data_IF_802935173935
#
_entry.id   IF_802935173935
#
_cell.length_a   1.000
_cell.length_b   1.000
_cell.length_c   1.000
_cell.angle_alpha   90.00
_cell.angle_beta   90.00
_cell.angle_gamma   90.00
#
_symmetry.space_group_name_H-M   'P 1'
#
loop_
_entity.id
_entity.type
_entity.pdbx_description
1 polymer ?
#
# COMPACT_ATOMS: atom_id res chain seq x y z
N UNK A 1 29.05 20.74 16.02
CA UNK A 1 29.17 20.02 14.80
C UNK A 1 27.90 20.71 14.50
N UNK A 2 27.66 20.84 12.90
CA UNK A 2 26.61 21.81 12.15
C UNK A 2 25.72 20.94 12.14
N UNK A 3 25.05 20.67 12.41
CA UNK A 3 23.20 20.29 12.45
C UNK A 3 22.30 19.94 11.53
N UNK A 4 22.57 21.31 10.54
CA UNK A 4 21.65 21.91 9.43
C UNK A 4 21.98 20.21 8.49
N UNK A 5 22.89 19.45 8.10
CA UNK A 5 22.35 18.24 7.64
C UNK A 5 21.95 17.37 7.68
N UNK A 6 21.85 17.09 8.88
CA UNK A 6 21.11 15.77 9.54
C UNK A 6 19.47 16.17 9.80
N UNK A 7 19.79 17.55 10.16
CA UNK A 7 17.69 18.44 10.08
C UNK A 7 17.49 18.51 8.82
N UNK A 8 18.34 18.65 7.71
CA UNK A 8 17.52 18.51 6.09
C UNK A 8 17.33 17.05 6.08
N UNK A 9 18.10 16.25 6.31
CA UNK A 9 18.02 14.44 5.77
C UNK A 9 16.05 14.17 6.44
N UNK A 10 16.19 14.35 7.89
CA UNK A 10 15.33 13.72 8.48
C UNK A 10 14.09 15.24 8.09
N UNK A 11 14.06 16.61 7.70
CA UNK A 11 12.74 16.72 6.74
C UNK A 11 12.24 15.95 5.53
N UNK A 12 13.52 15.83 4.64
CA UNK A 12 13.35 15.23 3.40
C UNK A 12 12.87 14.09 3.63
N UNK A 13 13.28 12.99 4.89
CA UNK A 13 12.43 11.76 5.01
C UNK A 13 11.10 11.99 5.45
N UNK A 14 10.98 13.32 6.25
CA UNK A 14 9.12 13.53 6.74
C UNK A 14 8.12 13.73 5.37
N UNK A 15 9.11 14.55 4.44
CA UNK A 15 8.22 14.43 3.06
C UNK A 15 8.07 13.30 2.17
N UNK A 16 9.25 12.34 2.40
CA UNK A 16 8.88 10.65 1.62
C UNK A 16 7.82 10.43 2.15
N UNK A 17 7.92 10.03 3.83
CA UNK A 17 6.86 9.51 4.53
C UNK A 17 5.50 10.12 4.58
N UNK A 18 5.07 11.05 4.11
CA UNK A 18 4.07 11.98 4.23
C UNK A 18 3.20 11.43 3.05
N UNK A 19 4.25 11.49 1.99
CA UNK A 19 3.64 11.28 0.16
C UNK A 19 3.51 9.77 0.19
N UNK A 20 4.40 9.08 1.06
CA UNK A 20 4.61 7.27 0.86
C UNK A 20 2.88 7.25 1.78
N UNK A 21 2.73 8.12 2.89
CA UNK A 21 1.24 7.99 3.28
C UNK A 21 0.13 7.79 2.68
N UNK A 22 -0.02 9.26 1.72
CA UNK A 22 -1.30 9.43 1.10
C UNK A 22 -0.80 8.61 -0.48
N UNK A 23 -0.07 7.75 -0.67
CA UNK A 23 0.18 6.74 -1.63
C UNK A 23 -1.07 5.96 -0.96
N UNK A 24 -0.67 5.33 0.12
CA UNK A 24 -1.40 4.22 1.21
C UNK A 24 -2.68 4.53 0.71
N UNK A 25 -3.11 5.38 1.15
CA UNK A 25 -4.58 6.06 1.30
C UNK A 25 -5.20 6.21 0.24
N UNK A 26 -4.49 6.04 -1.07
CA UNK A 26 -4.95 6.01 -2.60
C UNK A 26 -5.30 4.53 -2.69
N UNK A 27 -4.06 4.24 -2.87
CA UNK A 27 -4.53 2.92 -2.57
C UNK A 27 -5.37 2.08 -1.84
N UNK A 28 -5.70 2.26 -0.80
CA UNK A 28 -6.86 2.13 -0.21
C UNK A 28 -8.05 2.37 -1.00
N UNK A 29 -8.18 3.50 -1.67
CA UNK A 29 -9.61 4.02 -2.07
C UNK A 29 -9.55 3.22 -3.36
N UNK A 30 -8.58 3.60 -4.50
CA UNK A 30 -8.48 2.59 -5.53
C UNK A 30 -8.84 0.99 -5.57
N UNK A 31 -8.54 0.14 -3.95
CA UNK A 31 -9.09 -1.36 -3.77
C UNK A 31 -10.28 -1.07 -3.99
N UNK A 32 -10.84 -0.23 -2.87
CA UNK A 32 -11.91 -0.21 -2.68
C UNK A 32 -13.40 0.52 -3.78
N UNK A 33 -12.66 1.21 -5.24
CA UNK A 33 -13.71 1.47 -6.26
C UNK A 33 -12.97 -0.04 -6.96
N UNK A 34 -12.26 -1.00 -7.10
CA UNK A 34 -11.83 -1.72 -8.20
C UNK A 34 -11.11 -0.94 -9.44
N UNK A 35 -10.69 0.23 -9.04
CA UNK A 35 -9.94 0.68 -10.00
C UNK A 35 -8.03 0.06 -10.47
N UNK A 36 -8.21 -0.91 -11.45
CA UNK A 36 -6.98 -1.25 -11.88
C UNK A 36 -5.83 -0.79 -12.21
N UNK A 37 -6.25 0.16 -12.85
CA UNK A 37 -5.49 1.28 -14.08
C UNK A 37 -4.98 2.13 -12.97
N UNK A 38 -5.62 2.77 -11.73
CA UNK A 38 -4.95 3.31 -10.57
C UNK A 38 -4.12 2.65 -9.67
N UNK A 39 -4.44 1.54 -9.32
CA UNK A 39 -4.12 0.26 -8.52
C UNK A 39 -2.30 0.03 -9.25
N UNK A 40 -2.33 0.26 -10.41
CA UNK A 40 -1.38 -0.02 -11.05
C UNK A 40 -0.08 0.89 -10.82
N UNK A 41 -0.48 2.26 -11.02
CA UNK A 41 0.17 3.53 -11.45
C UNK A 41 0.50 4.02 -9.80
N UNK A 42 -0.18 3.33 -8.78
CA UNK A 42 0.26 3.53 -7.32
C UNK A 42 0.83 2.97 -7.34
N UNK A 43 1.20 1.29 -7.48
CA UNK A 43 2.42 0.64 -7.31
C UNK A 43 3.51 0.79 -7.40
N UNK A 44 3.49 1.52 -8.90
CA UNK A 44 4.95 1.97 -9.23
C UNK A 44 5.48 3.47 -8.45
N UNK A 45 4.51 4.11 -8.20
CA UNK A 45 4.59 4.88 -7.23
C UNK A 45 5.47 5.05 -5.84
N UNK A 46 4.65 3.87 -5.30
CA UNK A 46 4.90 3.32 -3.82
C UNK A 46 6.46 2.18 -3.95
N UNK A 47 6.83 1.85 -5.38
CA UNK A 47 7.96 1.16 -5.16
C UNK A 47 9.07 2.27 -5.43
N UNK A 48 9.00 3.21 -6.03
CA UNK A 48 10.05 4.74 -6.16
C UNK A 48 10.09 5.02 -4.75
N UNK A 49 9.09 5.43 -4.00
CA UNK A 49 8.83 5.79 -2.40
C UNK A 49 9.92 5.15 -1.83
N UNK A 50 9.29 3.88 -1.59
CA UNK A 50 10.05 2.63 -0.91
C UNK A 50 11.49 2.75 -0.83
N UNK A 51 12.13 2.75 -2.47
CA UNK A 51 13.37 3.13 -2.51
C UNK A 51 14.12 4.79 -2.00
N UNK A 52 13.38 5.48 -2.02
CA UNK A 52 14.03 6.77 -1.68
C UNK A 52 13.97 6.62 -0.15
N UNK A 53 13.12 6.27 0.55
CA UNK A 53 13.05 6.11 1.90
C UNK A 53 14.40 5.30 2.26
N UNK A 54 14.69 4.52 1.36
CA UNK A 54 15.91 3.37 1.81
C UNK A 54 16.90 4.24 1.39
N UNK A 55 17.29 4.75 0.68
CA UNK A 55 18.06 6.20 0.37
C UNK A 55 18.91 6.69 1.51
N UNK A 56 17.35 7.75 2.11
CA UNK A 56 17.56 8.56 3.28
C UNK A 56 17.71 7.66 4.59
N UNK A 57 17.73 6.95 4.73
CA UNK A 57 17.62 5.81 6.21
C UNK A 57 19.26 5.60 5.75
N UNK A 58 20.04 4.86 4.72
CA UNK A 58 21.71 5.14 4.58
C UNK A 58 22.06 6.05 5.00
N UNK A 59 21.40 7.47 4.23
CA UNK A 59 22.28 8.61 4.41
C UNK A 59 22.55 9.01 5.83
N UNK A 60 21.05 9.30 6.28
CA UNK A 60 21.14 9.22 7.77
C UNK A 60 22.32 8.32 8.89
N UNK A 61 22.76 6.68 8.54
CA UNK A 61 23.42 6.14 9.16
C UNK A 61 24.97 6.15 8.95
N UNK A 62 25.24 6.79 7.14
CA UNK A 62 26.31 7.26 6.97
C UNK A 62 27.25 8.44 7.57
N UNK A 63 26.03 9.16 7.87
CA UNK A 63 25.76 10.35 8.41
C UNK A 63 26.34 10.23 10.06
N UNK A 64 25.26 9.58 10.47
CA UNK A 64 26.02 9.64 12.03
C UNK A 64 27.45 8.32 12.04
N UNK A 65 27.52 7.32 11.12
CA UNK A 65 29.09 6.52 11.48
C UNK A 65 30.24 7.83 11.47
N UNK A 66 30.09 8.37 10.26
CA UNK A 66 31.00 10.03 10.42
C UNK A 66 31.35 10.53 11.46
N UNK A 67 29.87 10.96 12.35
CA UNK A 67 29.88 12.06 13.68
C UNK A 67 29.60 11.92 14.67
N UNK A 68 29.15 10.11 14.82
CA UNK A 68 28.41 9.70 16.11
C UNK A 68 29.62 8.68 17.05
N UNK A 69 30.81 8.22 16.30
CA UNK A 69 31.39 7.24 16.77
C UNK A 69 30.71 5.92 16.78
N UNK A 70 32.01 5.03 17.14
CA UNK A 70 30.85 3.39 17.41
C UNK A 70 29.19 3.28 18.01
N UNK A 71 29.04 3.85 18.83
CA UNK A 71 27.69 4.08 19.19
C UNK A 71 26.23 3.45 18.16
N UNK A 72 25.81 2.42 18.19
CA UNK A 72 24.52 2.45 17.37
C UNK A 72 23.03 2.86 18.02
N UNK A 73 23.33 3.30 19.56
CA UNK A 73 22.41 4.18 19.78
C UNK A 73 22.68 5.48 19.98
N UNK A 74 24.04 5.83 19.98
CA UNK A 74 24.06 7.15 20.14
C UNK A 74 23.67 8.44 19.44
N UNK A 75 22.89 7.79 17.98
CA UNK A 75 22.21 8.84 17.25
C UNK A 75 20.89 9.43 17.93
N UNK A 76 20.12 8.70 18.36
CA UNK A 76 18.59 8.94 19.33
C UNK A 76 19.78 9.84 20.53
N UNK A 77 20.07 9.60 21.44
CA UNK A 77 20.57 10.37 22.26
C UNK A 77 21.47 11.93 21.48
N UNK A 78 21.70 11.87 20.55
CA UNK A 78 22.76 12.85 20.18
C UNK A 78 21.20 13.85 19.30
N UNK A 79 20.05 13.44 18.47
CA UNK A 79 19.22 14.20 18.55
C UNK A 79 18.42 14.49 19.11
N UNK A 80 18.36 14.19 20.61
CA UNK A 80 18.01 14.69 21.79
C UNK A 80 18.38 16.20 22.26
N UNK A 81 19.81 16.47 22.09
CA UNK A 81 20.56 17.69 22.37
C UNK A 81 19.94 18.90 21.12
N UNK A 82 19.44 18.38 20.20
CA UNK A 82 18.42 19.33 19.22
C UNK A 82 17.12 19.18 19.40
N UNK A 83 16.63 20.82 19.92
CA UNK A 83 15.11 20.28 19.66
C UNK A 83 14.23 20.32 18.55
N UNK A 84 14.78 20.60 16.66
CA UNK A 84 14.30 21.02 16.16
C UNK A 84 14.62 19.15 15.52
N UNK A 85 15.87 18.58 15.38
CA UNK A 85 16.16 16.95 14.97
C UNK A 85 15.18 16.71 15.87
N UNK A 86 15.21 16.96 16.93
CA UNK A 86 14.49 15.74 18.34
C UNK A 86 12.77 15.49 17.91
N UNK A 87 12.27 16.70 17.49
CA UNK A 87 10.68 16.58 17.25
C UNK A 87 10.44 16.09 15.74
N UNK A 88 11.43 16.50 14.32
CA UNK A 88 11.80 15.63 13.10
C UNK A 88 11.29 14.47 13.44
N UNK A 89 12.71 13.57 14.26
CA UNK A 89 12.82 12.51 14.47
C UNK A 89 11.53 11.65 15.00
N UNK A 90 10.72 12.24 15.95
CA UNK A 90 9.74 12.16 16.63
C UNK A 90 8.09 12.11 15.66
N UNK A 91 7.97 12.76 14.71
CA UNK A 91 7.13 12.97 13.60
C UNK A 91 7.46 11.89 12.75
N UNK A 92 8.54 11.66 12.30
CA UNK A 92 9.21 10.37 11.55
C UNK A 92 8.94 9.17 12.14
N UNK A 93 9.26 9.07 13.45
CA UNK A 93 8.73 7.41 13.64
C UNK A 93 6.89 7.76 13.65
N UNK A 94 6.52 8.45 14.20
CA UNK A 94 5.27 8.13 14.21
C UNK A 94 4.45 8.14 13.00
N UNK A 95 4.84 9.00 11.55
CA UNK A 95 4.74 8.99 10.29
C UNK A 95 4.76 7.24 9.84
N UNK A 96 6.00 6.63 10.06
CA UNK A 96 6.49 5.41 9.91
C UNK A 96 5.92 4.26 10.62
N UNK A 97 5.34 4.61 11.39
CA UNK A 97 4.36 3.75 12.45
C UNK A 97 2.98 3.60 11.60
N UNK A 98 2.21 5.26 11.33
CA UNK A 98 1.05 5.12 10.50
C UNK A 98 1.12 4.25 9.03
N UNK A 99 2.17 4.57 8.68
CA UNK A 99 2.41 3.86 7.37
C UNK A 99 2.62 2.40 7.32
N UNK A 100 3.20 2.26 8.30
CA UNK A 100 2.98 0.58 8.09
C UNK A 100 1.30 0.01 8.82
N UNK A 101 0.70 0.87 9.64
CA UNK A 101 -0.75 0.14 10.23
C UNK A 101 -1.62 -0.07 8.74
N UNK A 102 -1.28 1.42 7.71
CA UNK A 102 -2.05 1.73 6.38
C UNK A 102 -1.82 0.32 5.59
N UNK A 103 -0.49 -0.34 5.72
CA UNK A 103 -0.04 -0.93 4.49
C UNK A 103 -0.54 -2.00 5.29
N UNK A 104 -0.99 -2.49 6.49
CA UNK A 104 -1.18 -3.64 7.03
C UNK A 104 -3.27 -3.81 6.52
N UNK A 105 -3.44 -2.99 6.77
CA UNK A 105 -4.77 -2.50 6.72
C UNK A 105 -5.18 -2.88 4.87
N UNK A 106 -4.49 -2.03 4.03
CA UNK A 106 -4.39 -2.48 2.49
C UNK A 106 -3.83 -3.87 2.45
N UNK A 107 -3.23 -4.56 2.79
CA UNK A 107 -3.04 -6.34 2.89
C UNK A 107 -4.61 -6.53 3.03
N UNK A 108 -4.83 -6.48 4.22
CA UNK A 108 -6.38 -6.79 4.76
C UNK A 108 -7.53 -6.97 3.95
N UNK A 109 -7.55 -5.58 3.02
CA UNK A 109 -8.42 -5.94 2.17
C UNK A 109 -8.34 -6.21 1.13
N UNK A 110 -6.98 -6.10 0.37
CA UNK A 110 -6.52 -7.65 -0.67
C UNK A 110 -6.70 -9.25 -0.49
N UNK A 111 -6.65 -9.31 0.79
CA UNK A 111 -7.29 -10.61 1.11
C UNK A 111 -8.51 -10.54 1.47
N UNK A 112 -9.34 -9.47 2.01
CA UNK A 112 -10.83 -9.99 1.82
C UNK A 112 -11.67 -9.82 0.53
N UNK A 113 -10.77 -9.30 -0.27
CA UNK A 113 -11.41 -9.14 -2.06
C UNK A 113 -10.85 -10.37 -2.78
N UNK A 114 -9.98 -11.56 -2.60
CA UNK A 114 -9.72 -12.08 -3.36
C UNK A 114 -10.58 -13.98 -2.28
N UNK A 115 -10.86 -13.78 -1.40
CA UNK A 115 -11.72 -13.98 -0.23
C UNK A 115 -13.36 -14.02 -1.57
N UNK A 116 -13.71 -13.23 -1.12
CA UNK A 116 -15.09 -12.27 -1.84
C UNK A 116 -14.98 -13.15 -3.55
N UNK A 117 -14.00 -12.66 -4.37
CA UNK A 117 -14.09 -13.50 -5.63
C UNK A 117 -13.72 -15.02 -5.64
N UNK A 118 -13.02 -15.78 -5.05
CA UNK A 118 -13.21 -17.08 -4.89
C UNK A 118 -14.43 -17.71 -4.45
N UNK A 119 -15.48 -17.20 -3.44
CA UNK A 119 -16.30 -17.38 -3.01
C UNK A 119 -17.17 -17.33 -4.24
N UNK A 120 -17.45 -16.10 -4.67
CA UNK A 120 -18.15 -16.15 -5.66
C UNK A 120 -17.99 -16.79 -7.10
N UNK A 121 -16.87 -17.39 -7.31
CA UNK A 121 -16.36 -18.39 -8.45
C UNK A 121 -16.94 -19.77 -8.09
N UNK A 122 -16.76 -19.99 -6.62
CA UNK A 122 -17.47 -22.06 -5.85
C UNK A 122 -19.05 -21.26 -5.85
N UNK A 123 -19.93 -20.36 -5.89
CA UNK A 123 -20.99 -20.86 -5.72
C UNK A 123 -21.42 -20.34 -7.81
N UNK A 124 -20.88 -19.89 -8.13
CA UNK A 124 -21.45 -19.70 -9.82
C UNK A 124 -21.24 -21.42 -10.17
N UNK A 125 -20.18 -21.85 -9.74
CA UNK A 125 -19.63 -23.33 -10.00
C UNK A 125 -20.22 -24.59 -9.39
N UNK A 126 -20.83 -23.90 -8.31
CA UNK A 126 -21.55 -25.01 -8.10
C UNK A 126 -23.01 -25.13 -8.35
N UNK A 127 -23.72 -24.19 -8.89
CA UNK A 127 -24.62 -23.65 -9.07
C UNK A 127 -24.96 -24.41 -10.91
N UNK A 128 -23.65 -24.45 -11.22
CA UNK A 128 -23.26 -25.06 -12.57
C UNK A 128 -23.56 -26.32 -13.00
N UNK A 129 -23.09 -26.75 -11.78
CA UNK A 129 -22.99 -28.27 -11.45
C UNK A 129 -23.95 -29.14 -11.34
N UNK A 130 -26.14 -28.49 -10.89
CA UNK A 130 -27.09 -28.29 -10.63
C UNK A 130 -28.41 -28.98 -11.94
N UNK A 131 -27.85 -28.87 -13.09
CA UNK A 131 -28.71 -29.26 -13.53
C UNK A 131 -29.36 -28.23 -14.31
N UNK A 132 -28.57 -27.59 -15.10
CA UNK A 132 -29.23 -26.22 -16.16
C UNK A 132 -28.52 -25.46 -16.29
N UNK A 133 -27.32 -25.35 -17.36
CA UNK A 133 -26.23 -24.23 -16.82
C UNK A 133 -26.67 -22.97 -17.89
N UNK A 134 -26.72 -21.52 -16.96
CA UNK A 134 -26.28 -20.55 -18.02
C UNK A 134 -25.02 -19.89 -18.77
N UNK A 135 -24.11 -20.58 -18.19
CA UNK A 135 -23.09 -20.43 -18.21
C UNK A 135 -22.23 -21.69 -18.50
N UNK A 136 -21.28 -21.61 -19.92
CA UNK A 136 -20.55 -22.73 -20.15
C UNK A 136 -18.96 -22.48 -19.53
N UNK A 137 -18.42 -23.59 -19.78
CA UNK A 137 -17.30 -23.54 -19.28
C UNK A 137 -16.08 -22.99 -19.05
N UNK A 138 -16.35 -21.39 -19.54
CA UNK A 138 -15.29 -20.46 -20.15
C UNK A 138 -16.22 -19.56 -19.67
N UNK A 139 -17.65 -19.22 -19.11
CA UNK A 139 -18.10 -18.21 -18.74
C UNK A 139 -19.00 -17.67 -20.08
N UNK A 140 -18.47 -17.77 -21.23
CA UNK A 140 -19.04 -17.55 -22.37
C UNK A 140 -19.89 -18.57 -22.67
N UNK A 141 -21.04 -19.01 -22.34
CA UNK A 141 -22.50 -18.97 -23.34
C UNK A 141 -23.44 -18.22 -23.20
N UNK A 142 -24.09 -17.75 -24.62
CA UNK A 142 -25.62 -17.12 -24.59
C UNK A 142 -26.30 -17.67 -23.63
N UNK A 143 -27.30 -17.42 -22.79
CA UNK A 143 -28.22 -17.32 -22.45
C UNK A 143 -28.83 -18.19 -23.48
N UNK A 144 -29.53 -19.61 -23.33
CA UNK A 144 -30.09 -20.18 -23.92
C UNK A 144 -31.78 -19.74 -23.24
N UNK A 145 -32.42 -18.80 -23.96
CA UNK A 145 -33.74 -18.19 -23.95
C UNK A 145 -34.81 -18.84 -24.45
N UNK A 146 -35.47 -19.52 -23.72
CA UNK A 146 -36.89 -20.15 -24.08
C UNK A 146 -37.33 -19.73 -25.44
N UNK A 147 -37.90 -20.46 -26.41
CA UNK A 147 -38.41 -19.28 -27.58
C UNK A 147 -40.13 -19.07 -26.90
N UNK A 148 -39.70 -18.19 -26.92
CA UNK A 148 -41.46 -17.73 -26.87
C UNK A 148 -42.65 -17.79 -28.10
N UNK A 149 -42.96 -19.00 -28.07
CA UNK A 149 -43.56 -18.90 -29.61
C UNK A 149 -44.93 -17.72 -29.37
N UNK A 150 -44.76 -16.83 -30.09
CA UNK A 150 -46.33 -16.19 -30.13
C UNK A 150 -46.87 -16.45 -31.02
N UNK A 151 -47.74 -17.22 -30.27
CA UNK A 151 -49.31 -17.79 -31.08
C UNK A 151 -50.23 -16.61 -31.23
N UNK A 152 -49.80 -16.28 -32.11
CA UNK A 152 -50.87 -14.89 -32.74
C UNK A 152 -52.42 -15.75 -33.57
N UNK A 153 -53.32 -15.42 -32.57
CA UNK A 153 -54.66 -15.85 -33.07
C UNK A 153 -55.20 -15.22 -34.33
#
# INVERSE_FOLDING_TARGET
>A
MDNTLLIRTLADEQELLRAATLTLDAEAQALRDGDMVELERITQTKQKQLAALGEADRDRRLWWAQHGGADPYGLVKYLRTDETASRLFDENLALARLLRQRNIDNGTLIDLRLRATQNALSVLHAANNGGGTPYGRDGKQPLSMPRFSVVAQ
#
